data_IF_234557446737
#
_entry.id   IF_234557446737
#
_cell.length_a   1.000
_cell.length_b   1.000
_cell.length_c   1.000
_cell.angle_alpha   90.00
_cell.angle_beta   90.00
_cell.angle_gamma   90.00
#
_symmetry.space_group_name_H-M   'P 1'
#
loop_
_entity.id
_entity.type
_entity.pdbx_description
1 polymer ?
#
# COMPACT_ATOMS: atom_id res chain seq x y z
N UNK A 1 -42.33 -48.34 -1.84
CA UNK A 1 -41.52 -47.13 -1.77
C UNK A 1 -41.62 -46.11 -0.29
N UNK A 2 -40.85 -46.41 -0.02
CA UNK A 2 -40.55 -46.51 1.83
C UNK A 2 -39.92 -44.92 2.18
N UNK A 3 -40.59 -43.89 2.97
CA UNK A 3 -40.46 -42.33 3.83
C UNK A 3 -39.20 -42.48 2.64
N UNK A 4 -38.11 -42.95 2.74
CA UNK A 4 -36.22 -43.19 3.25
C UNK A 4 -35.85 -43.02 2.12
N UNK A 5 -37.27 -43.85 0.67
CA UNK A 5 -36.63 -43.13 -0.95
C UNK A 5 -37.08 -42.08 -1.48
N UNK A 6 -37.68 -41.59 -1.23
CA UNK A 6 -38.36 -40.28 -1.29
C UNK A 6 -37.45 -39.38 -0.74
N UNK A 7 -36.70 -38.89 0.51
CA UNK A 7 -36.05 -38.03 0.90
C UNK A 7 -34.47 -38.28 0.51
N UNK A 8 -34.19 -39.54 0.39
CA UNK A 8 -32.76 -39.52 -0.41
C UNK A 8 -32.54 -38.81 -1.78
N UNK A 9 -33.95 -38.76 -2.91
CA UNK A 9 -33.94 -38.46 -3.91
C UNK A 9 -33.99 -37.26 -3.96
N UNK A 10 -34.75 -36.09 -2.76
CA UNK A 10 -35.09 -35.22 -2.32
C UNK A 10 -33.39 -34.25 -2.44
N UNK A 11 -32.67 -34.80 -1.48
CA UNK A 11 -31.45 -34.62 -1.38
C UNK A 11 -30.57 -34.30 -2.41
N UNK A 12 -30.14 -35.78 -2.73
CA UNK A 12 -29.61 -35.44 -4.25
C UNK A 12 -29.72 -34.80 -5.45
N UNK A 13 -31.33 -34.69 -5.24
CA UNK A 13 -31.42 -33.39 -6.04
C UNK A 13 -31.21 -31.76 -5.59
N UNK A 14 -31.38 -31.62 -4.08
CA UNK A 14 -30.76 -30.44 -4.13
C UNK A 14 -28.85 -30.24 -4.28
N UNK A 15 -28.37 -31.34 -4.16
CA UNK A 15 -27.21 -31.28 -4.28
C UNK A 15 -26.53 -31.22 -5.46
N UNK A 16 -27.10 -32.18 -6.84
CA UNK A 16 -26.87 -31.73 -8.06
C UNK A 16 -27.52 -30.50 -8.71
N UNK A 17 -28.04 -29.93 -7.99
CA UNK A 17 -29.12 -28.22 -8.73
C UNK A 17 -27.47 -27.15 -7.47
N UNK A 18 -27.01 -27.61 -7.10
CA UNK A 18 -25.89 -26.64 -6.25
C UNK A 18 -24.76 -26.80 -6.88
N UNK A 19 -24.64 -27.98 -7.47
CA UNK A 19 -23.23 -28.91 -8.05
C UNK A 19 -23.82 -27.96 -9.53
N UNK A 20 -24.55 -28.00 -10.10
CA UNK A 20 -24.78 -27.37 -11.73
C UNK A 20 -25.08 -25.82 -11.39
N UNK A 21 -25.04 -25.11 -10.46
CA UNK A 21 -24.94 -23.61 -10.23
C UNK A 21 -23.59 -23.47 -10.05
N UNK A 22 -22.97 -24.04 -9.04
CA UNK A 22 -21.47 -23.80 -8.95
C UNK A 22 -20.67 -24.59 -10.62
N UNK A 23 -21.20 -24.66 -10.74
CA UNK A 23 -20.04 -25.31 -12.11
C UNK A 23 -20.06 -24.03 -13.31
N UNK A 24 -21.82 -23.12 -13.31
CA UNK A 24 -22.23 -22.66 -14.37
C UNK A 24 -21.49 -20.98 -14.30
N UNK A 25 -21.37 -21.07 -12.82
CA UNK A 25 -20.28 -19.62 -11.76
C UNK A 25 -18.85 -20.06 -12.27
N UNK A 26 -18.69 -21.22 -12.13
CA UNK A 26 -16.91 -21.66 -12.28
C UNK A 26 -16.40 -21.16 -14.10
N UNK A 27 -17.77 -21.51 -14.69
CA UNK A 27 -17.85 -20.97 -16.02
C UNK A 27 -17.55 -19.35 -16.34
N UNK A 28 -18.79 -19.11 -16.17
CA UNK A 28 -19.08 -17.61 -16.19
C UNK A 28 -17.62 -16.25 -16.06
N UNK A 29 -17.02 -17.47 -14.12
CA UNK A 29 -15.37 -16.43 -13.91
C UNK A 29 -14.19 -16.74 -14.79
N UNK A 30 -14.32 -17.88 -15.20
CA UNK A 30 -13.10 -18.85 -16.18
C UNK A 30 -13.34 -17.30 -17.65
N UNK A 31 -14.28 -17.31 -17.87
CA UNK A 31 -14.77 -16.28 -19.00
C UNK A 31 -14.63 -14.92 -19.09
N UNK A 32 -15.17 -14.41 -17.49
CA UNK A 32 -14.31 -13.40 -16.79
C UNK A 32 -12.75 -13.35 -17.07
N UNK A 33 -12.16 -13.84 -16.32
CA UNK A 33 -10.53 -13.87 -16.31
C UNK A 33 -10.01 -14.07 -17.77
N UNK A 34 -10.60 -14.34 -18.50
CA UNK A 34 -10.14 -14.53 -19.59
C UNK A 34 -10.58 -13.05 -20.66
N UNK A 35 -11.55 -12.66 -20.08
CA UNK A 35 -11.66 -11.29 -20.42
C UNK A 35 -10.59 -10.35 -20.78
N UNK A 36 -10.63 -9.14 -21.96
CA UNK A 36 -9.31 -8.49 -22.18
C UNK A 36 -9.61 -7.07 -20.90
N UNK A 37 -10.72 -7.08 -20.39
CA UNK A 37 -10.70 -6.23 -19.55
C UNK A 37 -10.29 -6.71 -17.98
N UNK A 38 -10.31 -7.62 -17.79
CA UNK A 38 -9.38 -8.59 -16.42
C UNK A 38 -8.54 -8.58 -16.44
N UNK A 39 -7.92 -8.71 -17.21
CA UNK A 39 -6.42 -9.25 -17.88
C UNK A 39 -5.73 -7.53 -18.05
N UNK A 40 -6.40 -6.78 -18.21
CA UNK A 40 -5.59 -5.41 -18.38
C UNK A 40 -5.63 -4.65 -16.64
N UNK A 41 -6.99 -5.13 -15.91
CA UNK A 41 -6.56 -4.83 -14.73
C UNK A 41 -5.70 -5.81 -13.84
N UNK A 42 -5.25 -6.75 -14.26
CA UNK A 42 -4.15 -7.88 -13.88
C UNK A 42 -2.80 -7.09 -13.66
N UNK A 43 -2.97 -6.98 -15.62
CA UNK A 43 -1.46 -6.04 -16.09
C UNK A 43 -1.02 -5.01 -14.82
N UNK A 44 -2.76 -4.04 -14.86
CA UNK A 44 -2.31 -2.86 -14.09
C UNK A 44 -1.10 -3.13 -12.89
N UNK A 45 -2.02 -3.83 -12.47
CA UNK A 45 -1.66 -4.84 -10.56
C UNK A 45 -0.26 -4.70 -10.99
N UNK A 46 0.60 -5.82 -11.96
CA UNK A 46 1.72 -6.04 -12.00
C UNK A 46 2.95 -5.07 -12.28
N UNK A 47 2.34 -3.76 -13.21
CA UNK A 47 2.58 -2.58 -13.12
C UNK A 47 3.15 -2.17 -12.02
N UNK A 48 2.21 -1.86 -11.56
CA UNK A 48 2.27 -1.07 -9.92
C UNK A 48 3.13 -1.40 -9.12
N UNK A 49 3.29 -3.02 -8.93
CA UNK A 49 4.50 -4.06 -8.26
C UNK A 49 5.66 -3.37 -8.63
N UNK A 50 6.35 -3.98 -10.30
CA UNK A 50 6.91 -3.44 -10.95
C UNK A 50 7.85 -1.83 -10.55
N UNK A 51 7.10 -0.86 -10.69
CA UNK A 51 7.24 0.50 -10.52
C UNK A 51 7.54 0.40 -9.11
N UNK A 52 6.68 -0.16 -8.04
CA UNK A 52 7.11 0.14 -6.70
C UNK A 52 8.90 -0.22 -6.54
N UNK A 53 8.99 -1.48 -6.93
CA UNK A 53 9.75 -2.72 -6.46
C UNK A 53 11.60 -1.69 -7.28
N UNK A 54 10.58 -0.52 -7.96
CA UNK A 54 11.86 0.13 -9.03
C UNK A 54 12.41 1.07 -8.24
N UNK A 55 10.75 1.72 -8.14
CA UNK A 55 11.55 3.26 -6.52
C UNK A 55 11.95 2.39 -5.47
N UNK A 56 12.18 1.71 -4.32
CA UNK A 56 12.70 0.86 -3.56
C UNK A 56 14.02 0.77 -4.19
N UNK A 57 14.25 -0.18 -4.91
CA UNK A 57 15.60 -0.04 -5.18
C UNK A 57 16.55 1.12 -5.46
N UNK A 58 15.85 2.11 -6.53
CA UNK A 58 16.42 3.25 -6.62
C UNK A 58 16.91 4.26 -5.51
N UNK A 59 15.72 3.85 -4.76
CA UNK A 59 16.37 4.65 -3.58
C UNK A 59 17.59 3.88 -2.53
N UNK A 60 17.49 2.82 -2.60
CA UNK A 60 18.50 2.19 -1.87
C UNK A 60 20.15 2.10 -2.77
N UNK A 61 19.90 2.02 -4.07
CA UNK A 61 21.04 1.78 -4.90
C UNK A 61 21.63 3.89 -4.75
N UNK A 62 20.76 4.58 -4.39
CA UNK A 62 21.50 6.22 -4.00
C UNK A 62 21.56 6.27 -2.29
N UNK A 63 21.25 5.51 -2.03
CA UNK A 63 21.56 5.50 -0.20
C UNK A 63 23.30 5.02 0.18
N UNK A 64 23.21 3.60 -0.66
CA UNK A 64 24.68 3.07 -1.11
C UNK A 64 25.72 4.55 -1.23
N UNK A 65 25.27 5.23 -2.01
CA UNK A 65 27.04 6.27 -1.77
C UNK A 65 26.96 6.76 -0.63
N UNK A 66 26.35 6.53 0.22
CA UNK A 66 26.93 6.63 1.91
C UNK A 66 26.71 6.19 2.57
N UNK A 67 27.28 5.28 2.61
CA UNK A 67 27.47 3.93 3.56
C UNK A 67 26.95 4.00 5.25
N UNK A 68 27.62 5.19 5.68
CA UNK A 68 27.19 5.85 7.64
C UNK A 68 25.86 5.63 7.59
N UNK A 69 25.52 6.88 6.57
CA UNK A 69 23.98 6.93 6.27
C UNK A 69 22.91 5.34 6.25
N UNK A 70 23.52 5.04 5.09
CA UNK A 70 22.40 3.90 4.63
C UNK A 70 22.19 2.79 5.98
N UNK A 71 23.60 2.26 6.58
CA UNK A 71 23.48 1.47 7.57
C UNK A 71 22.50 1.58 9.07
N UNK A 72 22.04 3.13 9.00
CA UNK A 72 21.16 3.73 9.70
C UNK A 72 19.79 3.15 9.73
N UNK A 73 19.61 3.60 8.52
CA UNK A 73 18.32 3.59 8.08
C UNK A 73 17.06 2.06 8.37
N UNK A 74 16.18 2.12 8.92
CA UNK A 74 15.51 0.93 9.27
C UNK A 74 14.40 1.02 7.90
N UNK A 75 14.07 1.68 7.17
CA UNK A 75 13.45 1.46 6.45
C UNK A 75 13.93 0.83 5.17
N UNK A 76 15.61 0.82 5.38
CA UNK A 76 15.97 -0.27 3.84
C UNK A 76 16.42 -1.64 4.42
N UNK A 77 16.52 -1.53 6.17
CA UNK A 77 17.17 -2.72 6.77
C UNK A 77 16.20 -3.53 6.52
N UNK A 78 14.68 -3.08 6.53
CA UNK A 78 13.39 -3.69 6.73
C UNK A 78 13.11 -3.94 4.97
N UNK A 79 13.37 -3.51 4.12
CA UNK A 79 13.02 -3.59 2.82
C UNK A 79 12.90 -4.83 2.53
N UNK A 80 12.95 -5.75 3.11
CA UNK A 80 12.74 -7.33 2.30
C UNK A 80 11.16 -8.00 2.78
N UNK A 81 10.64 -6.81 3.77
CA UNK A 81 9.09 -6.85 4.56
C UNK A 81 8.60 -6.20 3.79
N UNK A 82 8.68 -4.95 3.38
CA UNK A 82 7.73 -4.12 2.51
C UNK A 82 7.52 -4.81 1.03
N UNK A 83 8.75 -4.99 0.24
CA UNK A 83 8.29 -6.29 -1.10
C UNK A 83 7.86 -7.31 -0.98
N UNK A 84 8.06 -8.27 0.08
CA UNK A 84 7.42 -9.28 0.51
C UNK A 84 5.72 -9.19 0.63
N UNK A 85 5.57 -8.41 1.90
CA UNK A 85 4.12 -7.98 1.91
C UNK A 85 3.47 -7.32 -0.01
N UNK A 86 4.18 -6.50 -0.52
CA UNK A 86 3.14 -5.53 -1.76
C UNK A 86 3.11 -7.23 -2.64
N UNK A 87 4.15 -7.71 -3.37
CA UNK A 87 3.65 -9.03 -3.54
C UNK A 87 3.08 -9.76 -3.33
N UNK A 88 2.78 -10.44 -2.16
CA UNK A 88 2.04 -11.05 -1.18
C UNK A 88 0.40 -10.80 -1.63
N UNK A 89 0.20 -9.27 -1.25
CA UNK A 89 -0.72 -8.03 -1.32
C UNK A 89 -1.51 -8.26 -3.10
N UNK A 90 -0.58 -8.58 -3.87
CA UNK A 90 -0.62 -8.37 -5.42
C UNK A 90 -1.41 -10.09 -5.87
N UNK A 91 -0.55 -11.09 -5.49
CA UNK A 91 -1.32 -12.56 -5.66
C UNK A 91 -2.13 -12.63 -5.30
N UNK A 92 -2.40 -12.15 -4.26
CA UNK A 92 -3.45 -12.14 -2.96
C UNK A 92 -5.09 -11.69 -3.65
N UNK A 93 -4.53 -10.24 -4.33
CA UNK A 93 -5.81 -9.98 -5.25
C UNK A 93 -5.64 -10.24 -6.37
N UNK A 94 -4.96 -10.77 -7.34
CA UNK A 94 -5.05 -11.53 -8.87
C UNK A 94 -5.78 -12.80 -8.58
N UNK A 95 -5.91 -13.57 -7.49
CA UNK A 95 -6.34 -14.56 -6.93
C UNK A 95 -7.82 -14.69 -6.00
N UNK A 96 -8.66 -13.42 -5.90
CA UNK A 96 -9.56 -12.94 -5.49
C UNK A 96 -9.97 -12.96 -3.99
N UNK A 97 -8.50 -12.83 -3.52
CA UNK A 97 -8.33 -13.20 -1.93
C UNK A 97 -8.34 -11.51 -1.32
N UNK A 98 -9.63 -10.94 -1.82
CA UNK A 98 -9.31 -9.49 -1.28
C UNK A 98 -9.10 -8.73 0.33
N UNK A 99 -9.59 -9.75 1.15
CA UNK A 99 -9.31 -9.68 2.54
C UNK A 99 -8.05 -9.61 2.79
N UNK A 100 -7.41 -11.34 3.13
CA UNK A 100 -6.09 -11.39 3.14
C UNK A 100 -5.42 -9.87 2.80
N UNK A 101 -5.62 -9.66 0.95
CA UNK A 101 -4.65 -8.42 0.28
C UNK A 101 -4.94 -7.43 1.47
N UNK A 102 -5.93 -7.16 1.70
CA UNK A 102 -5.95 -5.71 2.40
C UNK A 102 -4.97 -5.58 4.08
N UNK A 103 -5.02 -7.22 4.48
CA UNK A 103 -4.66 -7.33 5.84
C UNK A 103 -3.08 -7.18 5.62
N UNK A 104 -2.25 -7.39 4.40
CA UNK A 104 -0.65 -7.32 3.73
C UNK A 104 -0.75 -5.48 3.72
N UNK A 105 -1.70 -4.71 3.03
CA UNK A 105 -1.66 -3.76 2.74
C UNK A 105 -1.53 -3.01 4.03
N UNK A 106 -2.65 -3.03 4.83
CA UNK A 106 -2.30 -2.44 6.26
C UNK A 106 -0.96 -2.46 6.68
N UNK A 107 0.09 -3.98 6.56
CA UNK A 107 0.85 -4.07 7.15
C UNK A 107 2.01 -3.12 6.53
N UNK A 108 1.73 -2.83 5.00
CA UNK A 108 2.53 -1.84 4.48
C UNK A 108 2.10 -0.33 5.04
N UNK A 109 1.17 -0.23 4.78
CA UNK A 109 1.00 1.14 5.61
C UNK A 109 1.57 1.77 7.02
N UNK A 110 1.44 0.45 8.01
CA UNK A 110 2.07 0.77 9.67
C UNK A 110 3.38 0.72 9.23
N UNK A 111 4.08 -0.24 8.28
CA UNK A 111 5.38 0.03 8.18
C UNK A 111 5.92 0.56 7.94
N UNK A 112 5.51 1.26 7.23
CA UNK A 112 6.06 2.81 6.23
C UNK A 112 5.81 3.89 7.32
N UNK A 113 4.76 3.91 7.89
CA UNK A 113 4.99 5.54 8.43
C UNK A 113 5.72 4.99 9.97
N UNK A 114 5.71 3.90 10.71
CA UNK A 114 6.78 3.47 11.53
C UNK A 114 7.89 3.61 11.41
N UNK A 115 8.42 2.99 10.44
CA UNK A 115 9.87 3.21 9.57
C UNK A 115 10.45 4.71 9.25
N UNK A 116 9.70 5.42 8.53
CA UNK A 116 10.04 6.68 8.79
C UNK A 116 9.72 7.54 9.74
N UNK A 117 8.82 7.52 10.85
CA UNK A 117 9.55 7.72 12.31
C UNK A 117 10.26 7.39 13.18
N UNK A 118 10.59 6.05 12.58
CA UNK A 118 12.20 5.81 13.38
C UNK A 118 13.29 6.41 12.79
N UNK A 119 12.51 6.60 11.56
CA UNK A 119 14.27 7.12 10.45
C UNK A 119 14.30 8.58 10.76
N UNK A 120 13.25 9.28 11.29
CA UNK A 120 13.36 10.53 11.69
C UNK A 120 13.52 10.91 13.60
N UNK A 121 14.55 9.76 14.03
CA UNK A 121 14.86 9.96 15.27
C UNK A 121 13.83 9.60 16.42
N UNK A 122 12.92 9.14 15.82
CA UNK A 122 11.22 9.02 16.78
C UNK A 122 11.05 10.10 17.34
N UNK A 123 10.42 10.81 16.75
CA UNK A 123 9.64 12.19 16.94
C UNK A 123 8.98 11.81 18.25
N UNK A 124 9.30 13.37 19.37
CA UNK A 124 7.97 12.88 20.26
C UNK A 124 6.46 13.10 20.19
N UNK A 125 5.89 11.87 20.85
CA UNK A 125 4.51 11.70 20.37
C UNK A 125 3.71 12.81 21.10
N UNK A 126 4.21 14.10 21.87
CA UNK A 126 3.24 14.55 22.61
C UNK A 126 2.60 15.93 21.83
N UNK A 127 1.69 16.36 21.58
CA UNK A 127 1.53 17.20 21.21
C UNK A 127 2.43 19.09 21.40
N UNK A 128 2.65 18.87 22.65
CA UNK A 128 3.23 20.03 23.42
C UNK A 128 4.99 19.64 23.15
N UNK A 129 5.61 18.88 22.71
CA UNK A 129 7.16 18.57 22.49
C UNK A 129 7.12 19.78 21.53
N UNK A 130 8.16 20.40 21.43
CA UNK A 130 9.04 21.25 20.39
C UNK A 130 8.99 20.52 19.33
N UNK A 131 8.38 20.49 17.98
CA UNK A 131 8.55 19.74 16.90
C UNK A 131 9.88 20.67 16.13
N UNK A 132 10.68 21.08 16.66
CA UNK A 132 11.97 21.68 15.98
C UNK A 132 12.97 21.35 16.66
N UNK A 133 12.78 21.10 17.73
CA UNK A 133 14.00 20.27 18.88
C UNK A 133 14.68 18.92 18.03
N UNK A 134 16.02 18.99 17.45
CA UNK A 134 16.34 18.08 16.62
C UNK A 134 16.98 16.83 17.89
N UNK A 135 16.43 15.62 17.06
CA UNK A 135 16.61 14.18 17.31
C UNK A 135 17.96 14.01 16.83
N UNK A 136 18.72 13.41 18.22
CA UNK A 136 20.29 12.58 17.69
C UNK A 136 19.88 11.32 16.70
N UNK A 137 20.70 10.99 15.79
CA UNK A 137 21.04 9.85 15.14
C UNK A 137 20.68 8.87 16.22
N UNK A 138 19.84 7.76 16.02
CA UNK A 138 19.73 6.58 16.58
C UNK A 138 20.35 5.62 16.14
N UNK A 139 20.97 4.39 16.61
CA UNK A 139 21.63 3.15 16.23
C UNK A 139 20.22 2.39 15.95
N UNK A 140 20.27 1.51 14.58
CA UNK A 140 19.41 0.62 14.59
C UNK A 140 19.13 -0.27 15.91
N UNK A 141 19.63 -0.25 16.80
CA UNK A 141 19.19 -1.58 17.97
C UNK A 141 18.68 -0.32 19.00
N UNK A 142 18.49 1.04 18.98
CA UNK A 142 18.05 1.95 19.74
C UNK A 142 16.77 2.11 19.27
N UNK A 143 16.55 2.12 17.39
CA UNK A 143 15.73 2.50 16.72
C UNK A 143 14.56 1.48 17.01
N UNK A 144 14.96 0.13 16.91
CA UNK A 144 14.52 -1.83 17.40
C UNK A 144 13.09 -1.36 18.56
N UNK A 145 14.31 -1.27 19.63
CA UNK A 145 14.03 -0.84 21.33
C UNK A 145 12.74 0.20 21.74
N UNK A 146 13.05 1.37 20.81
CA UNK A 146 11.77 2.29 20.52
C UNK A 146 10.58 1.54 20.03
N UNK A 147 10.31 1.11 18.84
CA UNK A 147 9.34 0.23 18.49
C UNK A 147 8.75 -0.90 19.08
N UNK A 148 8.98 -1.53 20.09
CA UNK A 148 8.66 -2.26 21.28
C UNK A 148 7.71 -1.56 22.15
N UNK A 149 8.42 -0.03 22.78
CA UNK A 149 7.60 0.61 23.42
C UNK A 149 6.64 1.47 22.59
N UNK A 150 6.05 1.52 21.42
CA UNK A 150 5.15 2.13 20.60
C UNK A 150 3.63 1.33 20.56
N UNK A 151 3.60 0.05 21.36
CA UNK A 151 2.19 -0.62 21.01
C UNK A 151 1.52 -0.52 19.74
N UNK A 152 0.98 -1.49 20.25
CA UNK A 152 -0.74 -1.56 18.73
C UNK A 152 -1.53 -0.46 18.35
N UNK A 153 -1.62 0.53 19.63
CA UNK A 153 -2.55 1.47 19.80
C UNK A 153 -1.95 2.86 19.02
N UNK A 154 -0.81 3.04 19.19
CA UNK A 154 -0.15 4.65 18.60
C UNK A 154 -0.14 4.54 17.32
N UNK A 155 -0.45 4.59 16.20
CA UNK A 155 -0.52 4.48 14.93
C UNK A 155 -1.16 6.19 15.07
N UNK A 156 -2.05 6.81 15.33
CA UNK A 156 -2.83 8.10 14.78
C UNK A 156 -1.68 8.74 15.76
N UNK A 157 -0.71 9.00 16.33
CA UNK A 157 0.08 9.65 17.21
C UNK A 157 1.45 9.74 16.46
N UNK A 158 1.70 8.41 16.48
CA UNK A 158 3.20 8.40 15.29
C UNK A 158 2.68 9.41 14.04
N UNK A 159 1.62 8.80 13.41
CA UNK A 159 1.21 10.19 12.30
C UNK A 159 1.27 11.28 12.81
N UNK A 160 0.73 11.38 13.56
CA UNK A 160 0.56 12.99 14.05
C UNK A 160 1.98 13.91 14.26
N UNK A 161 2.95 12.82 14.95
CA UNK A 161 4.12 13.38 15.16
C UNK A 161 5.22 13.29 13.74
N UNK A 162 4.98 13.08 13.11
CA UNK A 162 6.35 12.66 11.77
C UNK A 162 6.22 14.70 11.51
N UNK A 163 7.42 14.14 10.87
CA UNK A 163 8.20 15.75 10.22
C UNK A 163 8.02 15.90 8.75
N UNK A 164 8.07 16.56 7.77
CA UNK A 164 8.05 16.49 6.51
C UNK A 164 8.88 17.46 5.95
N UNK A 165 10.11 16.55 5.31
CA UNK A 165 11.18 17.87 4.74
C UNK A 165 10.91 18.06 3.47
N UNK A 166 10.30 17.04 2.38
CA UNK A 166 9.85 17.43 1.07
C UNK A 166 8.70 17.72 1.28
N UNK A 167 7.42 17.00 1.88
CA UNK A 167 6.35 17.78 1.52
C UNK A 167 5.83 18.43 2.48
N UNK A 168 5.64 19.93 1.59
CA UNK A 168 5.04 20.76 2.22
C UNK A 168 4.14 20.68 2.89
N UNK A 169 3.44 22.39 3.88
CA UNK A 169 2.50 22.04 5.00
C UNK A 169 1.19 21.36 4.71
N UNK A 170 0.58 21.31 2.89
CA UNK A 170 -0.57 21.37 2.60
C UNK A 170 -0.54 19.50 1.80
N UNK A 171 0.45 18.70 1.41
CA UNK A 171 1.29 17.76 1.05
C UNK A 171 0.94 17.12 2.08
N UNK A 172 1.91 17.23 3.27
CA UNK A 172 1.95 16.98 4.54
C UNK A 172 0.67 16.91 5.48
N UNK A 173 0.00 17.34 5.40
CA UNK A 173 -1.48 17.39 5.79
C UNK A 173 -2.26 16.15 5.00
N UNK A 174 -2.30 16.27 3.62
CA UNK A 174 -2.80 14.99 2.87
C UNK A 174 -2.36 13.80 3.17
N UNK A 175 -0.48 13.98 3.43
CA UNK A 175 -0.30 12.66 3.71
C UNK A 175 -1.23 12.02 5.19
N UNK A 176 -1.02 12.20 6.53
CA UNK A 176 -1.46 11.94 7.50
C UNK A 176 -3.07 11.99 7.02
N UNK A 177 -3.62 12.60 6.34
CA UNK A 177 -4.84 12.16 6.32
C UNK A 177 -5.14 10.81 5.57
N UNK A 178 -4.01 10.82 4.73
CA UNK A 178 -4.43 8.93 3.98
C UNK A 178 -3.96 8.18 4.50
N UNK A 179 -2.74 8.26 5.43
CA UNK A 179 -2.43 7.37 6.42
C UNK A 179 -3.41 6.44 6.79
N UNK A 180 -4.22 7.73 7.77
CA UNK A 180 -5.01 7.45 8.55
C UNK A 180 -6.53 6.76 8.28
N UNK A 181 -6.94 7.49 6.74
CA UNK A 181 -8.25 6.55 5.85
C UNK A 181 -7.73 5.19 5.55
N UNK A 182 -6.44 5.07 5.01
CA UNK A 182 -5.85 4.09 4.43
C UNK A 182 -5.86 2.75 5.37
N UNK A 183 -5.26 3.22 6.51
CA UNK A 183 -5.35 2.55 8.26
C UNK A 183 -6.52 1.67 8.68
N UNK A 184 -7.47 2.73 9.10
CA UNK A 184 -8.95 2.89 9.58
C UNK A 184 -9.86 1.93 8.22
N UNK A 185 -9.74 2.26 6.98
CA UNK A 185 -10.58 1.16 5.94
C UNK A 185 -9.73 -0.43 6.03
N UNK A 186 -8.07 -0.27 5.88
CA UNK A 186 -7.85 -1.43 5.98
C UNK A 186 -7.93 -2.35 6.68
N UNK A 187 -7.89 -1.77 8.47
CA UNK A 187 -8.06 -2.15 9.76
C UNK A 187 -9.53 -3.04 9.36
N UNK A 188 -10.59 -2.45 8.81
CA UNK A 188 -12.18 -2.83 9.41
C UNK A 188 -11.85 -4.47 8.68
N UNK A 189 -11.20 -5.28 7.84
CA UNK A 189 -11.16 -6.47 7.91
C UNK A 189 -9.88 -7.58 8.50
N UNK A 190 -9.58 -7.10 9.79
CA UNK A 190 -8.62 -8.07 10.71
C UNK A 190 -8.88 -8.39 11.18
N UNK A 191 -10.52 -8.43 12.19
CA UNK A 191 -11.53 -8.81 13.06
C UNK A 191 -12.73 -9.32 12.51
N UNK A 192 -13.61 -10.52 12.47
CA UNK A 192 -14.95 -10.60 12.51
C UNK A 192 -15.79 -9.74 13.43
N UNK A 193 -16.51 -8.99 12.95
CA UNK A 193 -17.27 -8.20 12.97
C UNK A 193 -18.88 -8.28 12.65
N UNK A 194 -19.97 -8.05 13.38
CA UNK A 194 -21.35 -8.13 12.64
C UNK A 194 -21.34 -7.62 11.22
N UNK A 195 -21.11 -6.15 10.87
CA UNK A 195 -20.56 -5.69 10.10
C UNK A 195 -19.70 -6.61 8.85
N UNK A 196 -19.02 -7.04 9.39
CA UNK A 196 -18.03 -7.54 8.27
C UNK A 196 -19.08 -8.76 7.77
N UNK A 197 -20.05 -10.01 9.24
CA UNK A 197 -20.59 -10.56 8.26
C UNK A 197 -21.75 -10.44 7.45
N UNK A 198 -22.39 -9.14 8.13
CA UNK A 198 -23.63 -8.61 7.34
C UNK A 198 -23.04 -8.34 5.65
N UNK A 199 -22.15 -7.80 5.48
CA UNK A 199 -21.56 -7.15 4.76
C UNK A 199 -21.46 -8.98 3.24
N UNK A 200 -20.59 -9.71 4.19
CA UNK A 200 -20.20 -11.02 3.38
C UNK A 200 -22.15 -11.80 3.10
N UNK A 201 -22.50 -11.54 3.78
CA UNK A 201 -24.08 -12.19 3.91
C UNK A 201 -24.69 -11.30 2.34
N UNK A 202 -24.84 -10.05 2.73
CA UNK A 202 -25.21 -9.20 1.59
C UNK A 202 -24.64 -9.52 0.38
N UNK A 203 -23.14 -9.69 0.00
CA UNK A 203 -22.41 -10.48 -0.74
C UNK A 203 -22.81 -11.51 -1.89
N UNK A 204 -22.98 -12.24 -0.57
CA UNK A 204 -23.34 -14.12 -1.19
C UNK A 204 -24.80 -13.99 -1.99
N UNK A 205 -25.65 -12.71 -1.21
CA UNK A 205 -26.98 -12.94 -1.84
C UNK A 205 -26.92 -11.93 -3.38
N UNK A 206 -26.11 -11.30 -3.56
CA UNK A 206 -26.01 -10.91 -4.78
C UNK A 206 -24.90 -11.94 -5.80
N UNK A 207 -24.48 -12.70 -5.53
CA UNK A 207 -23.89 -13.83 -6.46
C UNK A 207 -22.03 -13.50 -6.10
N UNK A 208 -22.01 -12.65 -5.23
CA UNK A 208 -20.48 -12.55 -4.95
C UNK A 208 -19.90 -13.11 -3.85
N UNK A 209 -19.43 -14.30 -5.08
CA UNK A 209 -18.35 -14.97 -3.61
C UNK A 209 -16.55 -14.97 -3.70
N UNK A 210 -16.25 -15.88 -2.52
CA UNK A 210 -14.97 -15.80 -3.01
C UNK A 210 -14.53 -16.19 -4.15
N UNK A 211 -13.65 -15.82 -4.45
CA UNK A 211 -12.63 -15.74 -6.37
C UNK A 211 -13.74 -15.90 -7.54
N UNK A 212 -15.01 -15.09 -6.31
CA UNK A 212 -15.84 -14.55 -7.72
C UNK A 212 -16.33 -13.33 -7.93
N UNK A 213 -14.93 -12.40 -8.11
CA UNK A 213 -14.45 -10.93 -8.01
C UNK A 213 -14.92 -10.49 -9.85
N UNK A 214 -16.00 -8.81 -9.51
CA UNK A 214 -15.87 -8.41 -10.39
C UNK A 214 -14.64 -7.45 -10.59
N UNK A 215 -14.94 -7.49 -12.23
CA UNK A 215 -14.22 -6.36 -12.74
C UNK A 215 -13.77 -5.09 -12.08
N UNK A 216 -15.01 -4.42 -11.32
CA UNK A 216 -15.34 -3.39 -10.57
C UNK A 216 -14.82 -4.01 -9.32
N UNK A 217 -14.66 -4.85 -8.76
CA UNK A 217 -13.99 -5.40 -7.66
C UNK A 217 -12.71 -5.44 -7.81
N UNK A 218 -11.93 -6.06 -9.07
CA UNK A 218 -10.75 -5.94 -8.88
C UNK A 218 -10.21 -4.54 -9.35
N UNK A 219 -10.83 -3.65 -10.17
CA UNK A 219 -10.39 -2.49 -10.27
C UNK A 219 -10.42 -1.50 -8.96
N UNK A 220 -11.31 -1.28 -7.93
CA UNK A 220 -11.36 -0.65 -7.04
C UNK A 220 -10.10 -1.23 -5.58
N UNK A 221 -9.93 -2.54 -5.43
CA UNK A 221 -8.48 -3.19 -4.85
C UNK A 221 -7.45 -2.44 -5.53
N UNK A 222 -6.96 -2.77 -6.84
CA UNK A 222 -5.83 -2.26 -7.64
C UNK A 222 -5.67 -0.33 -7.13
N UNK A 223 -6.62 0.17 -7.72
CA UNK A 223 -6.86 1.68 -6.59
C UNK A 223 -6.00 1.58 -5.65
N UNK A 224 -7.10 0.95 -4.66
CA UNK A 224 -6.68 0.73 -3.42
C UNK A 224 -5.23 0.38 -2.93
N UNK A 225 -4.63 -0.70 -3.73
CA UNK A 225 -3.63 -1.25 -3.41
C UNK A 225 -2.08 0.17 -3.91
N UNK A 226 -2.55 0.35 -5.20
CA UNK A 226 -2.06 2.42 -5.91
C UNK A 226 -1.76 3.42 -4.75
N UNK A 227 -2.67 3.30 -3.95
CA UNK A 227 -2.70 4.63 -3.16
C UNK A 227 -1.74 3.75 -1.63
N UNK A 228 -2.08 3.19 -1.14
CA UNK A 228 -0.89 1.96 -0.51
C UNK A 228 0.39 2.38 -0.67
N UNK A 229 0.77 2.10 -2.15
CA UNK A 229 2.25 1.90 -2.51
C UNK A 229 2.54 3.81 -3.21
N UNK A 230 1.50 4.58 -3.38
CA UNK A 230 1.90 5.98 -3.29
C UNK A 230 2.31 6.59 -2.10
N UNK A 231 1.74 6.13 -0.93
CA UNK A 231 2.31 6.68 0.50
C UNK A 231 3.51 6.06 1.11
N UNK A 232 3.57 4.44 0.79
CA UNK A 232 4.69 4.17 0.85
C UNK A 232 6.15 4.49 0.30
N UNK A 233 6.09 4.81 -1.14
CA UNK A 233 6.61 5.24 -2.02
C UNK A 233 7.79 6.43 -1.07
N UNK A 234 6.15 7.53 -1.05
CA UNK A 234 6.47 8.71 -0.07
C UNK A 234 7.24 8.39 1.22
N UNK A 235 6.79 7.54 1.77
CA UNK A 235 7.44 7.59 3.59
C UNK A 235 9.16 7.32 3.25
N UNK A 236 9.27 6.28 2.29
CA UNK A 236 10.67 5.93 1.63
C UNK A 236 11.35 7.43 1.02
N UNK A 237 10.81 8.32 0.75
CA UNK A 237 11.43 9.52 0.36
C UNK A 237 11.38 10.10 1.00
N UNK A 238 10.95 10.46 2.05
CA UNK A 238 10.64 11.45 3.26
C UNK A 238 12.00 10.59 4.14
N UNK A 239 12.15 9.74 4.15
CA UNK A 239 13.51 9.32 5.59
C UNK A 239 14.43 9.34 4.82
N UNK A 240 14.64 9.55 3.36
CA UNK A 240 16.08 10.25 2.77
C UNK A 240 16.23 11.40 3.00
N UNK A 241 17.61 11.53 2.51
CA UNK A 241 18.35 13.11 2.06
C UNK A 241 17.84 13.52 0.83
N UNK A 242 17.72 14.93 1.07
CA UNK A 242 16.77 15.46 -0.09
C UNK A 242 17.73 15.46 -1.21
N UNK A 243 19.40 15.96 -1.33
CA UNK A 243 19.79 15.93 -2.73
C UNK A 243 19.95 14.53 -2.97
N UNK A 244 19.62 13.44 -2.41
CA UNK A 244 19.65 12.15 -3.14
C UNK A 244 18.31 12.10 -3.92
N UNK A 245 17.13 12.35 -3.15
CA UNK A 245 16.01 12.06 -3.63
C UNK A 245 16.04 12.73 -5.04
N UNK A 246 16.85 14.48 -5.23
CA UNK A 246 16.41 15.14 -6.28
C UNK A 246 16.95 14.42 -7.73
N UNK A 247 18.32 13.77 -7.29
CA UNK A 247 18.87 13.14 -8.40
C UNK A 247 18.01 11.77 -8.85
N UNK A 248 16.97 11.17 -8.23
CA UNK A 248 15.93 10.00 -8.57
C UNK A 248 14.92 10.62 -9.70
N UNK A 249 14.98 11.92 -9.74
CA UNK A 249 13.41 12.47 -10.31
C UNK A 249 14.44 13.03 -11.73
N UNK A 250 15.61 12.96 -12.00
CA UNK A 250 15.81 13.96 -12.81
C UNK A 250 16.78 12.62 -13.74
N UNK A 251 16.61 12.49 -15.41
CA UNK A 251 15.76 11.60 -15.99
C UNK A 251 15.00 10.15 -15.90
N UNK A 252 15.63 9.45 -14.77
CA UNK A 252 15.70 8.05 -14.34
C UNK A 252 14.42 7.25 -14.26
N UNK A 253 13.04 8.05 -13.65
CA UNK A 253 11.64 7.45 -13.64
C UNK A 253 11.34 8.09 -15.14
N UNK A 254 10.94 6.77 -15.86
CA UNK A 254 10.39 6.92 -17.34
C UNK A 254 8.90 8.29 -16.64
N UNK A 255 8.64 9.01 -17.57
CA UNK A 255 7.02 9.65 -18.07
C UNK A 255 5.73 8.55 -17.90
N UNK A 256 6.10 7.39 -17.84
CA UNK A 256 4.68 6.58 -17.45
C UNK A 256 5.15 5.40 -16.39
N UNK A 257 5.75 5.90 -15.50
CA UNK A 257 5.71 5.68 -14.38
C UNK A 257 4.40 5.80 -12.79
N UNK A 258 4.05 4.65 -12.98
CA UNK A 258 2.80 4.56 -12.17
C UNK A 258 2.70 5.55 -11.24
N UNK A 259 3.06 6.01 -10.60
CA UNK A 259 3.47 6.80 -9.30
C UNK A 259 3.67 8.67 -9.58
N UNK A 260 4.38 8.67 -10.34
CA UNK A 260 4.92 9.98 -11.07
C UNK A 260 3.80 11.35 -10.41
N UNK A 261 2.38 10.94 -11.00
CA UNK A 261 1.36 11.85 -11.03
C UNK A 261 -0.09 11.27 -9.80
N UNK A 262 0.68 10.40 -8.95
CA UNK A 262 0.17 10.20 -7.78
C UNK A 262 0.25 11.14 -6.63
N UNK A 263 -0.41 11.32 -6.10
CA UNK A 263 -0.78 13.40 -5.16
C UNK A 263 0.52 13.00 -4.30
N UNK A 264 1.05 12.02 -3.63
CA UNK A 264 2.17 12.12 -2.34
C UNK A 264 3.50 12.19 -3.33
N UNK A 265 3.65 11.49 -4.43
CA UNK A 265 5.34 11.46 -5.09
C UNK A 265 4.96 13.07 -6.38
N UNK A 266 4.03 12.95 -6.29
CA UNK A 266 3.98 14.39 -7.19
C UNK A 266 4.49 15.39 -6.04
N UNK A 267 4.19 15.63 -5.28
CA UNK A 267 3.80 16.81 -4.18
C UNK A 267 6.08 16.46 -3.75
N UNK A 268 6.37 14.97 -3.93
CA UNK A 268 7.82 15.03 -3.59
C UNK A 268 8.63 15.08 -4.41
N UNK A 269 8.04 15.12 -6.16
CA UNK A 269 8.74 15.60 -7.40
C UNK A 269 8.49 17.17 -7.33
N UNK A 270 7.65 18.15 -6.75
CA UNK A 270 7.56 19.50 -6.71
C UNK A 270 8.18 19.98 -5.86
N UNK A 271 8.99 19.31 -4.81
CA UNK A 271 10.04 20.41 -3.85
C UNK A 271 11.22 20.41 -4.66
N UNK A 272 11.72 19.78 -5.64
CA UNK A 272 12.88 20.04 -6.72
C UNK A 272 12.40 20.56 -7.25
N UNK A 273 13.18 22.16 -7.34
CA UNK A 273 13.13 22.81 -7.82
C UNK A 273 14.15 23.03 -9.39
N UNK A 274 14.28 21.76 -9.74
CA UNK A 274 15.25 21.82 -11.27
C UNK A 274 13.99 21.71 -12.67
N UNK A 275 13.21 22.22 -12.36
CA UNK A 275 12.46 22.63 -13.55
C UNK A 275 12.58 24.24 -13.75
N UNK A 276 12.60 24.98 -12.47
CA UNK A 276 12.70 26.36 -12.97
C UNK A 276 14.84 26.58 -13.01
N UNK A 277 15.68 26.03 -12.29
CA UNK A 277 16.73 25.90 -12.97
C UNK A 277 17.19 25.62 -14.62
N UNK A 278 15.94 24.34 -14.94
CA UNK A 278 16.10 23.92 -16.34
C UNK A 278 15.68 25.07 -17.62
N UNK A 279 14.66 25.74 -16.79
CA UNK A 279 13.83 26.55 -17.97
C UNK A 279 15.01 27.82 -18.12
N UNK A 280 15.91 28.08 -16.70
CA UNK A 280 16.57 29.25 -17.35
C UNK A 280 17.75 28.72 -17.87
N UNK A 281 18.31 27.77 -17.80
CA UNK A 281 19.17 26.70 -18.30
C UNK A 281 19.06 27.02 -19.70
N UNK A 282 17.95 26.26 -20.43
CA UNK A 282 17.24 26.30 -21.88
C UNK A 282 16.93 27.63 -22.48
N UNK A 283 16.90 28.75 -21.34
CA UNK A 283 16.38 30.16 -21.63
C UNK A 283 14.81 30.37 -22.07
N UNK A 284 14.24 29.47 -21.24
CA UNK A 284 12.86 29.51 -20.91
C UNK A 284 11.89 30.42 -20.04
N UNK A 285 12.92 30.68 -19.10
CA UNK A 285 12.22 31.63 -18.40
C UNK A 285 13.37 32.57 -17.76
N UNK A 286 13.28 33.86 -17.71
CA UNK A 286 14.59 34.46 -16.93
C UNK A 286 13.68 35.14 -15.79
#
# INVERSE_FOLDING_TARGET
MTNNDLESDFVTAIIQGAVAERQRRSDEHAALRASDAYVASIRQIDRYILDYGLGINMIEMMASRNPPFFDQLISLRIKPHFVQSMIAAAHMIKEGLHDPARREMRFLVEASVKALWLDQGSPPLRQDADRDATVPPRTVAEKVAALDGLGRERFDEVVGSLRFGMLDETAGKQYRQTAKSLYGTLSTTTHVSSRNVERDFANFEKGKHFAFETIADINAIARLLRQVLDLALASHFEAFDHGLVGDLFEPHFAPDWSFLKMPLIAAVDRHFDYKHERRVRRGEVG
#
